data_IF_235022227586
#
_entry.id   IF_235022227586
#
_cell.length_a   1.000
_cell.length_b   1.000
_cell.length_c   1.000
_cell.angle_alpha   90.00
_cell.angle_beta   90.00
_cell.angle_gamma   90.00
#
_symmetry.space_group_name_H-M   'P 1'
#
loop_
_entity.id
_entity.type
_entity.pdbx_description
1 polymer ?
#
# COMPACT_ATOMS: atom_id res chain seq x y z
N UNK A 1 1.47 -30.31 -31.67
CA UNK A 1 1.24 -28.61 -31.97
C UNK A 1 -0.04 -28.59 -31.25
N UNK A 2 -0.46 -28.13 -29.78
CA UNK A 2 -1.41 -27.83 -29.34
C UNK A 2 -2.08 -26.61 -29.07
N UNK A 3 -2.94 -26.15 -30.10
CA UNK A 3 -4.01 -25.12 -30.81
C UNK A 3 -4.25 -25.00 -29.07
N UNK A 4 -3.85 -23.66 -28.51
CA UNK A 4 -4.55 -23.13 -26.99
C UNK A 4 -5.92 -22.40 -27.62
N UNK A 5 -6.87 -22.96 -26.79
CA UNK A 5 -7.93 -22.52 -26.82
C UNK A 5 -8.29 -21.36 -27.10
N UNK A 6 -8.94 -20.50 -27.40
CA UNK A 6 -8.73 -18.65 -26.96
C UNK A 6 -10.18 -18.48 -26.29
N UNK A 7 -11.08 -19.51 -26.83
CA UNK A 7 -12.14 -19.51 -25.73
C UNK A 7 -12.31 -19.38 -24.16
N UNK A 8 -10.82 -20.03 -23.74
CA UNK A 8 -10.27 -20.23 -22.31
C UNK A 8 -9.71 -18.82 -21.97
N UNK A 9 -9.35 -17.74 -22.70
CA UNK A 9 -8.49 -16.77 -22.86
C UNK A 9 -9.60 -16.01 -22.58
N UNK A 10 -10.76 -16.18 -23.40
CA UNK A 10 -12.05 -14.86 -23.25
C UNK A 10 -12.57 -15.21 -22.24
N UNK A 11 -12.71 -16.33 -21.62
CA UNK A 11 -13.31 -16.45 -20.51
C UNK A 11 -12.98 -16.24 -19.43
N UNK A 12 -11.60 -16.33 -18.98
CA UNK A 12 -10.55 -16.17 -18.02
C UNK A 12 -10.90 -14.24 -17.94
N UNK A 13 -10.64 -13.61 -18.98
CA UNK A 13 -10.38 -12.22 -19.32
C UNK A 13 -11.96 -11.22 -18.52
N UNK A 14 -13.10 -12.09 -19.41
CA UNK A 14 -14.22 -12.16 -18.41
C UNK A 14 -14.76 -12.16 -17.38
N UNK A 15 -14.25 -13.24 -16.77
CA UNK A 15 -13.79 -13.29 -14.98
C UNK A 15 -13.17 -12.48 -14.51
N UNK A 16 -11.91 -11.94 -15.06
CA UNK A 16 -11.09 -11.18 -14.17
C UNK A 16 -11.98 -9.55 -14.39
N UNK A 17 -12.56 -9.26 -15.46
CA UNK A 17 -13.35 -8.02 -15.78
C UNK A 17 -14.24 -8.05 -14.56
N UNK A 18 -15.19 -9.11 -14.52
CA UNK A 18 -16.33 -9.27 -13.27
C UNK A 18 -15.87 -8.68 -11.96
N UNK A 19 -14.45 -9.88 -11.40
CA UNK A 19 -14.01 -9.79 -10.30
C UNK A 19 -13.52 -8.38 -9.72
N UNK A 20 -12.89 -7.31 -11.13
CA UNK A 20 -12.18 -6.29 -10.62
C UNK A 20 -13.34 -5.22 -10.62
N UNK A 21 -14.90 -5.26 -11.27
CA UNK A 21 -15.37 -4.90 -11.11
C UNK A 21 -16.32 -4.83 -10.02
N UNK A 22 -16.82 -5.97 -9.52
CA UNK A 22 -17.00 -6.20 -7.66
C UNK A 22 -16.38 -5.47 -6.79
N UNK A 23 -14.90 -5.67 -6.72
CA UNK A 23 -13.66 -5.34 -6.35
C UNK A 23 -13.68 -3.84 -6.38
N UNK A 24 -13.66 -2.83 -7.10
CA UNK A 24 -14.08 -1.43 -7.83
C UNK A 24 -14.61 -0.95 -6.71
N UNK A 25 -16.29 -1.56 -7.14
CA UNK A 25 -17.73 -1.25 -6.39
C UNK A 25 -17.71 -1.12 -4.73
N UNK A 26 -16.57 -2.25 -4.51
CA UNK A 26 -16.58 -2.26 -3.07
C UNK A 26 -15.64 -1.10 -2.12
N UNK A 27 -14.52 -0.80 -3.33
CA UNK A 27 -13.91 0.16 -2.45
C UNK A 27 -14.40 1.87 -2.76
N UNK A 28 -15.36 1.96 -3.76
CA UNK A 28 -16.22 3.51 -3.97
C UNK A 28 -17.07 3.06 -2.90
N UNK A 29 -17.62 2.11 -2.22
CA UNK A 29 -18.86 1.95 -1.32
C UNK A 29 -17.94 2.47 0.36
N UNK A 30 -17.05 1.64 0.58
CA UNK A 30 -15.58 2.27 1.70
C UNK A 30 -15.77 3.46 1.67
N UNK A 31 -14.99 4.17 0.28
CA UNK A 31 -14.52 5.53 0.80
C UNK A 31 -15.86 6.73 0.42
N UNK A 32 -16.91 6.62 -0.13
CA UNK A 32 -17.73 7.29 0.36
C UNK A 32 -18.17 7.14 1.58
N UNK A 33 -17.75 6.55 2.59
CA UNK A 33 -17.94 6.13 4.20
C UNK A 33 -19.21 5.75 4.47
N UNK A 34 -20.50 5.27 3.64
CA UNK A 34 -21.43 5.01 3.70
C UNK A 34 -21.35 3.57 4.57
N UNK A 35 -20.21 2.91 4.87
CA UNK A 35 -20.02 1.58 5.34
C UNK A 35 -20.56 0.55 4.15
N UNK A 36 -19.71 -0.26 3.83
CA UNK A 36 -19.85 -1.61 3.02
C UNK A 36 -20.10 -2.74 3.84
N UNK A 37 -21.25 -3.71 3.31
CA UNK A 37 -21.39 -4.85 3.87
C UNK A 37 -21.68 -5.42 2.22
N UNK A 38 -22.04 -6.75 2.34
CA UNK A 38 -22.09 -8.10 1.20
C UNK A 38 -23.61 -7.19 0.50
N UNK A 39 -24.92 -6.73 1.40
CA UNK A 39 -25.99 -6.12 0.66
C UNK A 39 -25.78 -5.11 -0.02
N UNK A 40 -25.30 -4.03 0.62
CA UNK A 40 -24.86 -2.96 -0.05
C UNK A 40 -24.21 -3.14 -1.57
N UNK A 41 -23.07 -3.79 -1.36
CA UNK A 41 -22.41 -4.18 -2.90
C UNK A 41 -22.82 -4.94 -3.87
N UNK A 42 -24.26 -6.29 -3.34
CA UNK A 42 -25.20 -6.85 -4.14
C UNK A 42 -25.74 -5.90 -4.71
N UNK A 43 -26.63 -4.68 -4.05
CA UNK A 43 -27.40 -3.81 -4.49
C UNK A 43 -26.59 -2.67 -5.59
N UNK A 44 -25.42 -2.31 -4.87
CA UNK A 44 -24.41 -1.40 -6.35
C UNK A 44 -24.09 -2.23 -7.37
N UNK A 45 -23.94 -3.43 -7.45
CA UNK A 45 -23.35 -4.49 -8.02
C UNK A 45 -24.68 -5.36 -8.49
N UNK A 46 -25.75 -5.24 -9.28
CA UNK A 46 -26.98 -6.02 -9.18
C UNK A 46 -26.63 -7.91 -9.45
N UNK A 47 -25.42 -8.12 -8.26
CA UNK A 47 -25.67 -9.77 -8.96
C UNK A 47 -26.36 -9.90 -6.90
N UNK A 48 -26.92 -11.43 -7.31
CA UNK A 48 -27.66 -12.21 -6.45
C UNK A 48 -26.72 -12.63 -5.11
N UNK A 49 -26.84 -12.68 -3.97
CA UNK A 49 -25.59 -13.14 -2.92
C UNK A 49 -25.12 -13.98 -2.91
N UNK A 50 -25.53 -15.58 -3.40
CA UNK A 50 -25.52 -16.68 -4.08
C UNK A 50 -24.69 -16.55 -5.00
N UNK A 51 -24.97 -15.54 -6.01
CA UNK A 51 -23.59 -15.91 -7.10
C UNK A 51 -22.71 -14.68 -7.13
N UNK A 52 -22.51 -13.76 -6.02
CA UNK A 52 -21.43 -13.21 -5.32
C UNK A 52 -20.27 -14.42 -4.21
N UNK A 53 -21.07 -15.37 -3.68
CA UNK A 53 -20.33 -16.07 -2.89
C UNK A 53 -19.35 -17.67 -3.16
N UNK A 54 -20.51 -17.35 -4.92
CA UNK A 54 -19.52 -18.14 -5.75
C UNK A 54 -18.56 -17.75 -6.65
N UNK A 55 -17.95 -16.70 -6.32
CA UNK A 55 -16.60 -15.62 -6.95
C UNK A 55 -16.02 -15.60 -5.68
N UNK A 56 -16.41 -15.17 -4.43
CA UNK A 56 -16.00 -15.18 -3.22
C UNK A 56 -16.02 -15.84 -2.42
N UNK A 57 -15.72 -17.18 -2.23
CA UNK A 57 -16.21 -18.00 -1.46
C UNK A 57 -16.55 -17.90 -0.30
N UNK A 58 -15.69 -16.87 0.60
CA UNK A 58 -15.85 -16.56 1.67
C UNK A 58 -15.50 -15.05 1.61
N UNK A 59 -16.23 -14.38 2.87
CA UNK A 59 -16.09 -12.49 3.09
C UNK A 59 -14.92 -12.57 3.35
N UNK A 60 -13.93 -12.80 4.03
CA UNK A 60 -12.10 -13.20 4.62
C UNK A 60 -11.74 -12.98 3.46
N UNK A 61 -11.98 -13.58 2.61
CA UNK A 61 -11.15 -13.30 0.92
C UNK A 61 -11.60 -12.18 0.19
N UNK A 62 -13.20 -12.09 0.50
CA UNK A 62 -13.23 -10.71 -0.12
C UNK A 62 -12.42 -9.62 0.41
N UNK A 63 -12.77 -9.48 1.58
CA UNK A 63 -12.20 -8.40 2.41
C UNK A 63 -10.78 -8.72 2.45
N UNK A 64 -9.64 -9.43 2.32
CA UNK A 64 -8.61 -9.19 1.88
C UNK A 64 -8.01 -8.64 0.69
N UNK A 65 -8.90 -9.41 -0.42
CA UNK A 65 -9.06 -8.68 -2.31
C UNK A 65 -8.76 -7.23 -2.42
N UNK A 66 -10.44 -6.72 -1.51
CA UNK A 66 -10.89 -5.58 -1.33
C UNK A 66 -9.22 -4.45 -0.52
N UNK A 67 -8.37 -4.96 0.17
CA UNK A 67 -7.46 -4.41 1.17
C UNK A 67 -6.08 -4.38 0.19
N UNK A 68 -5.74 -5.71 -0.82
CA UNK A 68 -5.09 -5.57 -1.63
C UNK A 68 -4.97 -4.71 -2.72
N UNK A 69 -6.61 -4.50 -2.84
CA UNK A 69 -6.97 -3.85 -4.48
C UNK A 69 -7.04 -2.13 -3.99
N UNK A 70 -7.17 -1.61 -2.14
CA UNK A 70 -7.29 -0.11 -2.09
C UNK A 70 -5.55 -0.11 -2.16
N UNK A 71 -4.36 -0.93 -1.46
CA UNK A 71 -3.28 -1.04 -1.19
C UNK A 71 -2.40 -0.44 -3.15
N UNK A 72 -3.01 -1.82 -3.68
CA UNK A 72 -2.64 -0.93 -5.18
C UNK A 72 -3.33 0.18 -5.70
N UNK A 73 -3.93 0.71 -5.49
CA UNK A 73 -4.34 2.17 -5.82
C UNK A 73 -3.31 3.25 -5.12
N UNK A 74 -3.08 2.89 -4.08
CA UNK A 74 -2.25 3.66 -3.12
C UNK A 74 -1.15 3.47 -3.71
N UNK A 75 -0.26 2.65 -3.91
CA UNK A 75 0.93 2.32 -4.69
C UNK A 75 0.82 3.13 -5.98
N UNK A 76 0.23 3.18 -6.59
CA UNK A 76 -0.16 4.02 -7.97
C UNK A 76 -0.36 5.18 -7.70
N UNK A 77 -1.08 5.76 -6.76
CA UNK A 77 -0.73 7.40 -6.23
C UNK A 77 0.68 7.75 -5.68
N UNK A 78 1.31 6.75 -5.33
CA UNK A 78 2.41 7.41 -5.05
C UNK A 78 3.50 7.28 -5.68
N UNK A 79 3.85 8.23 -6.22
CA UNK A 79 4.75 8.25 -7.24
C UNK A 79 6.02 8.05 -6.72
N UNK A 80 6.62 6.35 -7.78
CA UNK A 80 7.95 5.72 -7.40
C UNK A 80 8.92 5.78 -8.43
N UNK A 81 8.66 7.14 -9.74
CA UNK A 81 9.85 7.38 -10.29
C UNK A 81 11.17 8.32 -9.92
N UNK A 82 12.30 7.80 -10.30
CA UNK A 82 13.21 8.51 -10.00
C UNK A 82 13.37 9.55 -11.49
N UNK A 83 13.30 10.64 -11.03
CA UNK A 83 14.01 11.88 -12.13
C UNK A 83 15.38 11.75 -11.82
N UNK A 84 16.20 12.33 -12.88
CA UNK A 84 17.57 12.74 -13.22
C UNK A 84 17.81 13.85 -12.06
N UNK A 85 18.04 13.59 -11.62
CA UNK A 85 18.77 14.83 -10.13
C UNK A 85 18.29 14.45 -8.95
N UNK A 86 17.22 13.91 -8.58
CA UNK A 86 16.91 12.94 -7.22
C UNK A 86 17.74 12.77 -6.38
N UNK A 87 17.58 13.09 -5.34
CA UNK A 87 17.79 12.38 -4.14
C UNK A 87 17.13 11.37 -3.33
N UNK A 88 17.34 10.63 -2.68
CA UNK A 88 16.93 9.94 -1.68
C UNK A 88 15.65 10.63 -0.71
N UNK A 89 16.60 12.06 -0.11
CA UNK A 89 15.47 12.59 0.62
C UNK A 89 14.39 13.64 -0.05
N UNK A 90 14.47 13.96 -1.74
CA UNK A 90 13.33 14.40 -2.20
C UNK A 90 12.19 13.36 -2.83
N UNK A 91 12.84 12.28 -3.27
CA UNK A 91 12.12 10.91 -3.56
C UNK A 91 11.18 10.85 -1.84
N UNK A 92 11.84 10.50 -0.89
CA UNK A 92 10.97 10.76 0.41
C UNK A 92 10.12 11.84 0.94
N UNK A 93 10.62 12.73 0.67
CA UNK A 93 9.40 13.83 0.58
C UNK A 93 8.73 13.90 -0.27
N UNK A 94 8.39 13.66 -1.17
CA UNK A 94 7.32 13.17 -2.24
C UNK A 94 6.97 12.71 -2.26
N UNK A 95 7.40 11.22 -1.69
CA UNK A 95 6.35 10.31 -1.46
C UNK A 95 5.30 10.43 0.02
N UNK A 96 6.13 10.65 0.87
CA UNK A 96 5.71 11.37 2.00
C UNK A 96 4.23 12.56 1.71
N UNK A 97 4.61 13.19 0.91
CA UNK A 97 3.27 14.65 0.55
C UNK A 97 2.24 14.03 -0.03
N UNK A 98 2.47 13.01 -1.07
CA UNK A 98 1.71 12.06 -1.52
C UNK A 98 0.44 10.86 -1.17
N UNK A 99 1.50 10.35 -0.10
CA UNK A 99 0.79 9.76 0.40
C UNK A 99 0.00 10.27 1.80
N UNK A 100 0.13 11.62 2.12
CA UNK A 100 -0.84 12.39 3.44
C UNK A 100 -1.68 13.21 1.97
N UNK A 101 -1.47 13.31 1.06
CA UNK A 101 -2.65 14.02 0.27
C UNK A 101 -3.47 12.73 0.10
N UNK A 102 -3.66 11.42 -0.45
CA UNK A 102 -3.81 10.35 -0.75
C UNK A 102 -5.28 9.87 0.75
N UNK A 103 -4.42 9.92 1.17
CA UNK A 103 -4.87 9.45 3.16
C UNK A 103 -6.23 10.82 3.50
N UNK A 104 -5.82 11.74 2.85
CA UNK A 104 -7.00 13.22 3.12
C UNK A 104 -7.87 13.28 2.10
N UNK A 105 -7.36 12.77 0.83
CA UNK A 105 -8.72 12.47 -0.02
C UNK A 105 -9.45 11.18 -0.03
N UNK A 106 -9.10 10.28 0.67
CA UNK A 106 -9.62 9.03 1.00
C UNK A 106 -9.33 8.34 1.94
N UNK A 107 -10.00 9.46 3.40
CA UNK A 107 -10.13 8.60 4.47
C UNK A 107 -10.49 7.80 5.06
N UNK A 108 -11.87 7.32 4.83
CA UNK A 108 -12.55 5.93 4.83
C UNK A 108 -11.58 4.55 4.12
N UNK A 109 -11.22 5.00 3.39
CA UNK A 109 -10.19 3.75 2.95
C UNK A 109 -8.88 3.51 4.18
N UNK A 110 -8.06 4.38 4.10
CA UNK A 110 -7.27 4.51 5.52
C UNK A 110 -7.75 3.85 6.76
N UNK A 111 -8.93 4.22 6.90
CA UNK A 111 -9.28 3.98 8.13
C UNK A 111 -9.75 2.45 8.13
N UNK A 112 -10.37 1.55 6.80
CA UNK A 112 -10.61 1.03 6.39
C UNK A 112 -8.91 -0.22 6.39
N UNK A 113 -7.72 0.35 5.58
CA UNK A 113 -6.79 -0.44 5.68
C UNK A 113 -6.38 -0.61 7.36
N UNK A 114 -6.39 0.78 8.16
CA UNK A 114 -6.05 0.29 10.16
C UNK A 114 -6.62 -0.46 10.44
N UNK A 115 -7.85 -1.10 10.07
CA UNK A 115 -8.75 -1.53 11.15
C UNK A 115 -10.28 -1.37 11.61
N UNK A 116 -9.31 0.40 12.07
CA UNK A 116 -10.02 0.92 13.37
C UNK A 116 -11.72 1.74 12.56
N UNK A 117 -12.06 1.07 11.42
CA UNK A 117 -13.29 1.49 10.73
C UNK A 117 -14.13 0.08 10.93
N UNK A 118 -13.73 -1.16 11.10
CA UNK A 118 -14.17 -2.39 11.35
C UNK A 118 -14.77 -1.99 12.80
N UNK A 119 -16.06 -2.61 12.23
CA UNK A 119 -17.02 -3.09 13.78
C UNK A 119 -16.70 -4.21 14.61
N UNK A 120 -15.74 -4.39 14.24
CA UNK A 120 -15.33 -5.62 14.72
C UNK A 120 -13.60 -5.33 15.90
N UNK A 121 -13.95 -4.78 17.13
CA UNK A 121 -12.78 -4.48 18.31
C UNK A 121 -12.10 -5.04 18.93
N UNK A 122 -11.42 -6.53 17.65
CA UNK A 122 -10.83 -8.01 18.50
C UNK A 122 -10.00 -8.02 17.49
N UNK A 123 -8.80 -7.96 17.77
CA UNK A 123 -7.53 -8.44 16.82
C UNK A 123 -7.38 -7.92 15.75
N UNK A 124 -6.46 -7.82 15.82
CA UNK A 124 -5.49 -7.14 13.95
C UNK A 124 -5.95 -8.58 12.90
N UNK A 125 -7.32 -8.14 12.39
CA UNK A 125 -7.95 -9.44 11.41
C UNK A 125 -6.97 -9.59 10.40
N UNK A 126 -6.81 -10.99 10.31
CA UNK A 126 -5.94 -11.79 8.54
C UNK A 126 -6.32 -10.76 7.71
N UNK A 127 -7.31 -9.91 7.50
CA UNK A 127 -7.45 -8.88 6.15
C UNK A 127 -6.34 -8.19 6.39
N UNK A 128 -6.78 -7.31 8.25
CA UNK A 128 -5.71 -6.31 7.99
C UNK A 128 -4.42 -6.72 7.79
N UNK A 129 -3.86 -7.66 8.10
CA UNK A 129 -2.63 -8.10 8.08
C UNK A 129 -2.09 -8.20 6.50
N UNK A 130 -3.34 -8.77 5.83
CA UNK A 130 -2.50 -9.14 4.75
C UNK A 130 -2.53 -8.12 3.63
N UNK A 131 -3.25 -6.62 3.73
CA UNK A 131 -2.78 -5.64 3.25
C UNK A 131 -2.03 -5.00 3.88
N UNK A 132 -1.71 -4.63 5.05
CA UNK A 132 -0.25 -4.20 5.09
C UNK A 132 0.95 -4.90 4.56
N UNK A 133 1.04 -6.44 4.63
CA UNK A 133 1.95 -7.00 4.23
C UNK A 133 2.15 -6.97 2.78
N UNK A 134 1.37 -6.40 1.48
CA UNK A 134 1.42 -5.61 0.66
C UNK A 134 2.21 -4.58 0.19
N UNK A 135 1.87 -3.54 1.06
CA UNK A 135 2.22 -2.50 1.25
C UNK A 135 3.81 -2.45 2.20
N UNK A 136 4.00 -2.96 2.92
CA UNK A 136 5.40 -3.78 3.52
C UNK A 136 6.19 -4.21 2.66
N UNK A 137 5.50 -5.23 1.49
CA UNK A 137 6.34 -5.77 0.20
C UNK A 137 7.06 -4.75 -0.21
N UNK A 138 5.94 -3.81 -1.11
CA UNK A 138 6.63 -2.62 -1.35
C UNK A 138 7.39 -1.84 -1.13
N UNK A 139 7.83 -1.34 -0.03
CA UNK A 139 8.51 -0.39 0.75
C UNK A 139 9.53 -1.28 1.09
N UNK A 140 9.76 -2.36 1.63
CA UNK A 140 11.04 -3.51 1.51
C UNK A 140 11.56 -3.16 -0.13
N UNK A 141 11.00 -3.54 -0.80
CA UNK A 141 11.60 -3.55 -2.24
C UNK A 141 12.53 -2.17 -2.93
N UNK A 142 11.35 -0.99 -2.60
CA UNK A 142 11.75 0.12 -2.91
C UNK A 142 12.85 0.63 -2.04
N UNK A 143 13.25 0.24 -0.51
CA UNK A 143 14.74 0.42 -0.26
C UNK A 143 15.55 -0.35 -0.19
N UNK A 144 15.44 -1.24 -0.67
CA UNK A 144 16.13 -2.70 -1.24
C UNK A 144 16.85 -1.86 -2.56
N UNK A 145 15.94 -1.59 -3.87
CA UNK A 145 16.11 -1.05 -4.43
C UNK A 145 17.06 0.28 -4.51
N UNK A 146 17.14 1.50 -3.67
CA UNK A 146 17.15 2.22 -3.10
C UNK A 146 18.78 2.23 -2.36
N UNK A 147 19.14 0.92 -1.84
CA UNK A 147 20.53 1.03 -1.09
C UNK A 147 20.87 -0.35 -1.91
N UNK A 148 20.83 -0.47 -3.18
CA UNK A 148 21.22 -1.13 -4.28
C UNK A 148 21.81 -2.50 -3.55
N UNK A 149 20.79 -3.48 -2.15
CA UNK A 149 20.68 -4.51 -1.36
C UNK A 149 20.64 -5.66 -2.96
N UNK A 150 21.25 -6.39 -2.60
CA UNK A 150 21.01 -7.65 -3.15
C UNK A 150 21.27 -8.80 -1.66
N UNK A 151 20.57 -9.52 -0.70
CA UNK A 151 20.64 -10.39 0.48
C UNK A 151 20.02 -11.16 0.50
N UNK A 152 20.85 -12.29 0.86
CA UNK A 152 20.27 -13.34 0.60
C UNK A 152 19.20 -13.60 2.25
N UNK A 153 18.09 -14.32 1.59
CA UNK A 153 17.25 -14.44 2.83
C UNK A 153 17.64 -14.40 3.95
N UNK A 154 16.89 -14.09 5.27
CA UNK A 154 17.53 -14.35 6.79
C UNK A 154 19.20 -13.42 7.03
N UNK A 155 19.99 -12.81 5.96
CA UNK A 155 20.69 -12.26 6.46
C UNK A 155 20.34 -10.89 6.83
N UNK A 156 21.09 -10.14 8.00
CA UNK A 156 21.12 -9.22 8.91
C UNK A 156 20.81 -7.86 8.10
N UNK A 157 21.65 -7.81 6.95
CA UNK A 157 20.63 -6.60 5.87
C UNK A 157 19.20 -6.99 5.11
N UNK A 158 18.63 -8.80 4.55
CA UNK A 158 17.64 -8.61 4.33
C UNK A 158 16.27 -8.49 5.67
N UNK A 159 16.93 -8.92 6.57
CA UNK A 159 16.31 -8.71 8.13
C UNK A 159 15.88 -7.09 8.63
N UNK A 160 17.01 -6.24 8.27
CA UNK A 160 17.05 -4.98 8.81
C UNK A 160 15.77 -4.57 7.75
N UNK A 161 15.73 -4.61 6.31
CA UNK A 161 14.97 -4.09 5.53
C UNK A 161 13.47 -4.55 5.65
N UNK A 162 13.27 -5.73 5.38
CA UNK A 162 12.42 -5.94 6.22
C UNK A 162 11.27 -5.64 7.45
N UNK A 163 12.00 -5.40 8.86
CA UNK A 163 11.95 -4.51 9.82
C UNK A 163 11.59 -3.43 9.84
N UNK A 164 12.63 -2.52 8.72
CA UNK A 164 12.66 -1.09 8.51
C UNK A 164 11.36 -0.63 7.90
N UNK A 165 11.29 -1.52 6.53
CA UNK A 165 9.40 -1.45 6.19
C UNK A 165 8.81 -1.68 6.60
N UNK A 166 8.07 -2.65 8.03
CA UNK A 166 7.82 -2.48 8.80
C UNK A 166 7.44 -1.59 10.00
N UNK A 167 8.44 -0.78 10.44
CA UNK A 167 8.73 0.43 10.90
C UNK A 167 8.20 1.63 10.27
N UNK A 168 8.32 2.01 8.76
CA UNK A 168 8.21 2.77 8.15
C UNK A 168 6.71 2.85 7.77
N UNK A 169 5.56 1.72 7.25
CA UNK A 169 4.35 1.93 7.22
C UNK A 169 4.04 2.18 8.23
N UNK A 170 4.40 1.28 9.36
CA UNK A 170 3.60 1.35 10.80
C UNK A 170 3.76 3.11 11.44
N UNK A 171 4.94 3.79 11.27
CA UNK A 171 5.16 4.90 11.44
C UNK A 171 4.00 6.06 10.71
N UNK A 172 3.87 5.46 9.36
CA UNK A 172 3.03 6.69 8.46
C UNK A 172 1.52 6.32 8.80
N UNK A 173 1.50 5.11 9.11
CA UNK A 173 -0.11 4.81 9.60
C UNK A 173 -0.16 5.58 11.02
N UNK A 174 0.64 5.54 11.90
CA UNK A 174 -0.10 6.18 13.51
C UNK A 174 0.19 7.31 13.32
N UNK A 175 0.91 7.99 12.88
CA UNK A 175 1.11 9.50 12.66
C UNK A 175 0.16 10.02 11.86
N UNK A 176 -0.45 9.50 10.85
CA UNK A 176 -1.53 10.00 10.57
C UNK A 176 -3.18 9.64 10.78
N UNK A 177 -3.23 8.65 11.63
CA UNK A 177 -4.31 8.25 12.41
C UNK A 177 -4.45 9.16 13.91
N UNK A 178 -3.31 9.60 14.10
CA UNK A 178 -3.34 10.09 15.70
C UNK A 178 -3.21 11.66 15.30
N UNK A 179 -3.16 12.42 14.16
CA UNK A 179 -3.68 13.33 13.52
C UNK A 179 -4.65 13.71 13.38
N UNK A 180 -5.33 12.80 12.59
CA UNK A 180 -7.13 13.01 12.20
C UNK A 180 -7.72 12.79 13.47
N UNK A 181 -7.08 11.84 14.79
CA UNK A 181 -7.83 12.01 15.83
C UNK A 181 -7.66 13.21 16.86
N UNK A 182 -6.23 13.87 16.99
CA UNK A 182 -6.37 14.72 17.59
C UNK A 182 -6.27 16.24 17.23
N UNK A 183 -6.55 16.27 15.67
CA UNK A 183 -6.44 17.77 14.98
C UNK A 183 -8.32 18.06 14.17
N UNK A 184 -8.38 19.12 14.22
CA UNK A 184 -9.42 19.65 13.26
C UNK A 184 -9.00 20.13 12.15
N UNK A 185 -7.98 20.45 11.36
CA UNK A 185 -7.23 20.61 10.09
C UNK A 185 -6.73 19.37 9.38
N UNK A 186 -6.57 19.20 8.00
CA UNK A 186 -6.15 17.90 7.18
C UNK A 186 -4.78 18.10 7.51
N UNK A 187 -4.41 16.78 7.75
CA UNK A 187 -2.82 16.68 7.46
C UNK A 187 -1.49 17.03 6.15
N UNK A 188 -2.67 17.38 4.81
CA UNK A 188 -1.84 18.34 4.18
C UNK A 188 -1.38 20.01 4.20
N UNK A 189 -1.76 20.47 5.03
CA UNK A 189 -2.01 21.33 5.61
C UNK A 189 -0.40 21.87 6.54
N UNK A 190 -0.30 20.57 7.20
CA UNK A 190 0.99 20.37 8.22
C UNK A 190 2.52 20.48 7.79
N UNK A 191 3.09 21.13 7.42
CA UNK A 191 4.57 21.30 7.05
C UNK A 191 5.11 20.22 8.09
N UNK A 192 4.91 20.48 9.07
CA UNK A 192 5.62 19.99 10.27
C UNK A 192 5.10 18.41 10.46
N UNK A 193 4.18 17.93 10.05
CA UNK A 193 3.98 16.57 9.52
C UNK A 193 4.69 16.12 8.67
N UNK A 194 5.02 16.45 7.60
CA UNK A 194 5.30 15.77 6.04
C UNK A 194 6.69 16.30 7.01
N UNK A 195 7.30 16.99 7.02
CA UNK A 195 8.89 17.32 7.48
C UNK A 195 9.73 16.29 8.31
N UNK A 196 8.54 15.68 9.52
CA UNK A 196 8.89 14.69 10.27
C UNK A 196 8.74 13.20 10.01
N UNK A 197 7.32 12.85 9.13
CA UNK A 197 7.23 11.67 8.35
C UNK A 197 8.79 11.22 7.70
N UNK A 198 8.98 12.61 6.59
CA UNK A 198 10.00 12.25 5.73
C UNK A 198 11.48 11.97 6.44
N UNK A 199 11.94 13.04 7.74
CA UNK A 199 12.80 12.56 8.34
C UNK A 199 13.05 11.23 9.05
N UNK A 200 12.12 10.83 9.48
CA UNK A 200 11.84 9.54 10.38
C UNK A 200 12.17 8.51 9.36
N UNK A 201 11.38 8.39 8.01
CA UNK A 201 12.04 7.29 7.22
C UNK A 201 13.46 8.04 6.57
N UNK A 202 13.91 8.54 6.30
CA UNK A 202 15.41 8.56 5.71
C UNK A 202 16.49 8.27 7.21
N UNK A 203 15.64 8.50 8.53
CA UNK A 203 16.36 7.92 9.66
C UNK A 203 16.33 6.54 9.98
N UNK A 204 15.11 5.68 8.92
CA UNK A 204 15.43 4.50 9.50
C UNK A 204 16.09 3.51 7.97
N UNK A 205 15.71 4.61 6.83
CA UNK A 205 16.87 3.91 5.63
C UNK A 205 18.21 3.74 5.97
N UNK A 206 18.39 5.31 6.98
CA UNK A 206 19.88 5.25 7.89
C UNK A 206 20.88 4.25 8.13
N UNK A 207 19.59 3.39 9.44
CA UNK A 207 19.50 2.39 9.97
C UNK A 207 19.79 1.23 9.37
N UNK A 208 19.05 1.08 8.40
CA UNK A 208 18.93 -0.47 7.36
C UNK A 208 20.60 -0.61 6.70
N UNK A 209 21.09 0.95 6.28
CA UNK A 209 22.06 1.14 5.28
C UNK A 209 23.27 1.09 6.37
N UNK A 210 23.39 1.08 7.25
CA UNK A 210 24.36 0.99 9.06
C UNK A 210 24.45 -1.03 8.98
N UNK A 211 23.35 -1.24 9.22
CA UNK A 211 23.20 -2.26 9.21
C UNK A 211 23.37 -3.52 8.07
N UNK A 212 23.35 -2.71 6.91
CA UNK A 212 23.46 -3.62 5.59
C UNK A 212 25.31 -3.35 5.34
N UNK A 213 26.11 -2.55 5.85
CA UNK A 213 27.79 -1.80 5.99
C UNK A 213 27.38 -0.90 4.55
N UNK A 214 26.69 -0.63 4.03
CA UNK A 214 26.68 0.18 3.02
C UNK A 214 26.59 1.77 3.42
N UNK A 215 27.32 2.71 2.34
CA UNK A 215 27.10 3.69 2.32
C UNK A 215 25.45 4.72 2.03
N UNK A 216 25.19 5.04 2.80
CA UNK A 216 23.99 5.97 2.44
C UNK A 216 24.13 7.34 3.28
N UNK A 217 24.02 8.36 2.15
CA UNK A 217 23.74 10.24 1.88
C UNK A 217 22.36 10.06 1.17
N UNK A 218 21.54 11.15 2.18
CA UNK A 218 20.01 11.01 1.74
C UNK A 218 19.94 12.09 0.68
N UNK A 219 20.92 12.92 0.83
CA UNK A 219 21.32 14.00 -0.46
C UNK A 219 22.75 13.95 -1.18
N UNK A 220 22.90 12.73 -1.65
CA UNK A 220 23.37 12.71 -2.75
C UNK A 220 22.29 11.84 -3.79
N UNK A 221 22.89 12.19 -5.03
CA UNK A 221 22.37 12.20 -6.67
C UNK A 221 21.63 10.60 -6.58
N UNK A 222 20.80 9.85 -6.56
CA UNK A 222 20.56 8.75 -7.12
C UNK A 222 20.97 8.37 -8.50
N UNK A 223 21.72 7.54 -8.96
CA UNK A 223 22.40 7.27 -10.07
C UNK A 223 21.09 6.96 -10.53
N UNK A 224 20.85 6.94 -11.78
CA UNK A 224 19.58 6.58 -12.82
C UNK A 224 20.10 5.61 -13.54
N UNK A 225 21.66 5.55 -14.32
CA UNK A 225 21.55 4.54 -14.50
C UNK A 225 21.75 2.98 -14.51
N UNK A 226 21.63 2.50 -13.41
CA UNK A 226 20.98 1.94 -12.71
C UNK A 226 19.59 1.13 -13.20
N UNK A 227 19.25 1.84 -14.17
CA UNK A 227 17.77 1.42 -14.39
C UNK A 227 17.24 0.68 -15.39
N UNK A 228 18.22 -0.39 -15.82
CA UNK A 228 17.86 -1.29 -16.56
C UNK A 228 17.90 -2.78 -15.28
N UNK A 229 16.18 -2.95 -15.03
CA UNK A 229 16.01 -4.30 -14.69
C UNK A 229 15.77 -5.06 -15.70
N UNK A 230 16.36 -6.23 -15.64
CA UNK A 230 15.80 -7.07 -17.06
C UNK A 230 14.05 -7.57 -16.97
#
# INVERSE_FOLDING_TARGET
MTTRDGRSTRWDAHRAERRTRILNTAIDLIDSGTGWDTASLCAAVPIARSALYRIFPDQRILENLIREAIVARLIQAVPTSVADGDTARSLVERSVDEYVDWVVRHPSLQRYLSGTGTRSGLAVSAPVAAGRSAFVCMVSTKVAAALHLSAPPDSPAYVAVQRGAHGIVGLLESTVIDFHLTRDRPPTTDESLNAFLSAAVLGVIGAIADIAAVPFDPDSLIDTEAGKLP
#
